data_IF_354106244487
#
_entry.id   IF_354106244487
#
_cell.length_a   1.000
_cell.length_b   1.000
_cell.length_c   1.000
_cell.angle_alpha   90.00
_cell.angle_beta   90.00
_cell.angle_gamma   90.00
#
_symmetry.space_group_name_H-M   'P 1'
#
loop_
_entity.id
_entity.type
_entity.pdbx_description
1 polymer ?
#
# COMPACT_ATOMS: atom_id res chain seq x y z
N UNK A 1 13.97 34.19 20.82
CA UNK A 1 13.55 32.99 20.78
C UNK A 1 12.37 33.09 21.69
N UNK A 2 11.28 32.04 21.54
CA UNK A 2 9.86 32.74 22.50
C UNK A 2 10.00 31.37 23.35
N UNK A 3 9.14 31.56 24.60
CA UNK A 3 8.81 30.18 25.35
C UNK A 3 6.89 30.07 25.43
N UNK A 4 6.94 28.73 24.68
CA UNK A 4 5.33 28.31 24.76
C UNK A 4 5.39 27.55 26.48
N UNK A 5 3.85 27.30 26.17
CA UNK A 5 3.64 26.75 27.86
C UNK A 5 2.90 25.34 27.60
N UNK A 6 3.91 24.21 28.13
CA UNK A 6 3.13 23.28 28.20
C UNK A 6 1.79 22.79 28.09
N UNK A 7 0.93 22.02 27.24
CA UNK A 7 -0.51 22.46 27.36
C UNK A 7 -0.82 21.05 28.24
N UNK A 8 0.00 20.24 29.26
CA UNK A 8 -0.57 19.26 30.00
C UNK A 8 -0.12 19.48 31.14
N UNK A 9 1.57 20.45 31.46
CA UNK A 9 1.87 20.43 33.02
C UNK A 9 2.26 22.17 32.86
N UNK A 10 1.83 23.17 32.27
CA UNK A 10 1.92 24.02 32.38
C UNK A 10 3.64 24.99 31.92
N UNK A 11 4.27 24.45 32.21
CA UNK A 11 5.80 24.52 31.76
C UNK A 11 5.72 25.15 30.68
N UNK A 12 6.74 26.41 31.03
CA UNK A 12 7.45 26.90 29.46
C UNK A 12 8.44 26.07 29.35
N UNK A 13 8.40 25.87 28.06
CA UNK A 13 9.64 25.53 26.88
C UNK A 13 9.88 26.17 25.80
N UNK A 14 10.86 25.75 25.28
CA UNK A 14 11.19 26.19 24.03
C UNK A 14 10.34 25.99 22.77
N UNK A 15 10.02 27.46 21.83
CA UNK A 15 9.01 26.83 20.58
C UNK A 15 9.91 25.72 19.76
N UNK A 16 11.35 25.39 19.66
CA UNK A 16 11.65 24.36 19.21
C UNK A 16 12.63 23.22 19.62
N UNK A 17 11.70 23.01 21.05
CA UNK A 17 11.76 22.09 21.71
C UNK A 17 10.36 20.64 21.30
N UNK A 18 11.22 19.42 20.63
CA UNK A 18 10.28 18.69 20.34
C UNK A 18 9.53 17.67 21.62
N UNK A 19 10.07 18.06 22.53
CA UNK A 19 8.78 17.36 23.93
C UNK A 19 9.29 18.42 25.35
N UNK A 20 8.12 18.20 26.68
CA UNK A 20 8.48 18.85 27.19
C UNK A 20 9.31 18.09 28.24
N UNK A 21 9.91 19.19 28.27
CA UNK A 21 11.47 19.00 29.48
C UNK A 21 10.69 18.97 30.95
N UNK A 22 9.73 18.90 31.26
CA UNK A 22 9.14 18.50 32.95
C UNK A 22 8.35 16.98 32.48
N UNK A 23 7.76 17.05 31.30
CA UNK A 23 6.19 15.89 31.59
C UNK A 23 6.76 15.25 29.92
N UNK A 24 7.67 15.33 29.57
CA UNK A 24 7.87 14.56 28.06
C UNK A 24 7.02 14.62 27.02
N UNK A 25 5.89 15.13 27.36
CA UNK A 25 4.75 15.03 26.41
C UNK A 25 5.20 16.28 25.10
N UNK A 26 4.82 16.00 23.32
CA UNK A 26 5.44 16.18 22.94
C UNK A 26 4.76 17.84 22.65
N UNK A 27 5.56 18.57 22.49
CA UNK A 27 4.93 20.40 22.40
C UNK A 27 4.23 20.57 21.22
N UNK A 28 4.89 20.37 20.09
CA UNK A 28 4.33 20.26 18.93
C UNK A 28 3.44 19.26 18.58
N UNK A 29 2.37 19.00 18.46
CA UNK A 29 1.50 17.63 18.12
C UNK A 29 2.50 17.21 17.03
N UNK A 30 2.56 15.40 16.91
CA UNK A 30 3.16 14.69 16.29
C UNK A 30 2.59 15.24 14.68
N UNK A 31 3.60 16.25 13.90
CA UNK A 31 3.71 16.15 12.68
C UNK A 31 4.15 14.88 12.08
N UNK A 32 3.49 14.13 11.97
CA UNK A 32 3.57 12.96 10.39
C UNK A 32 3.67 13.15 9.38
N UNK A 33 4.71 13.65 8.92
CA UNK A 33 5.25 14.39 7.40
C UNK A 33 4.35 13.70 6.82
N UNK A 34 3.57 14.57 5.59
CA UNK A 34 3.10 14.10 4.76
C UNK A 34 3.70 12.78 3.72
N UNK A 35 5.03 13.30 3.89
CA UNK A 35 5.77 12.12 2.97
C UNK A 35 5.62 10.97 3.68
N UNK A 36 6.01 10.88 5.02
CA UNK A 36 6.13 9.30 5.47
C UNK A 36 3.91 9.07 5.24
N UNK A 37 3.14 9.45 4.85
CA UNK A 37 1.91 8.80 4.56
C UNK A 37 2.16 8.70 2.97
N UNK A 38 2.88 9.53 2.15
CA UNK A 38 2.78 9.32 0.56
C UNK A 38 3.81 7.93 0.35
N UNK A 39 4.89 7.67 1.24
CA UNK A 39 5.98 6.99 1.29
C UNK A 39 5.15 5.42 1.16
N UNK A 40 4.21 5.17 2.37
CA UNK A 40 3.35 4.20 2.93
C UNK A 40 2.45 4.03 1.71
N UNK A 41 1.59 4.69 1.34
CA UNK A 41 0.80 4.22 0.20
C UNK A 41 1.17 3.83 -1.15
N UNK A 42 2.72 4.42 -1.66
CA UNK A 42 3.09 3.88 -2.41
C UNK A 42 3.99 2.45 -2.98
N UNK A 43 4.39 2.26 -1.20
CA UNK A 43 4.77 0.83 -1.13
C UNK A 43 3.57 0.09 -1.14
N UNK A 44 2.39 0.28 -0.14
CA UNK A 44 0.90 -0.78 -0.35
C UNK A 44 0.81 -0.60 -1.72
N UNK A 45 1.06 0.45 -2.54
CA UNK A 45 0.22 0.18 -3.90
C UNK A 45 1.12 -0.87 -5.13
N UNK A 46 2.21 -0.45 -4.87
CA UNK A 46 3.43 -1.82 -5.48
C UNK A 46 3.67 -3.22 -4.78
N UNK A 47 3.16 -3.56 -3.68
CA UNK A 47 2.92 -4.71 -3.18
C UNK A 47 1.33 -5.51 -3.79
N UNK A 48 0.42 -4.37 -3.45
CA UNK A 48 -0.84 -4.57 -3.26
C UNK A 48 -1.40 -4.80 -5.34
N UNK A 49 -0.70 -3.90 -5.98
CA UNK A 49 -1.18 -4.15 -7.30
C UNK A 49 -1.06 -5.56 -8.01
N UNK A 50 0.68 -5.99 -8.00
CA UNK A 50 1.18 -7.18 -7.76
C UNK A 50 -0.15 -8.57 -7.54
N UNK A 51 -0.70 -8.68 -6.77
CA UNK A 51 -1.00 -9.58 -6.05
C UNK A 51 -2.58 -9.77 -6.46
N UNK A 52 -3.48 -8.48 -6.47
CA UNK A 52 -4.56 -7.94 -7.40
C UNK A 52 -4.94 -9.02 -8.92
N UNK A 53 -3.62 -7.96 -9.21
CA UNK A 53 -3.14 -8.57 -10.82
C UNK A 53 -2.94 -10.42 -10.98
N UNK A 54 -2.27 -11.05 -9.91
CA UNK A 54 -2.25 -12.20 -10.34
C UNK A 54 -3.76 -12.69 -9.73
N UNK A 55 -4.25 -12.36 -8.89
CA UNK A 55 -5.76 -12.69 -8.05
C UNK A 55 -6.68 -12.58 -9.51
N UNK A 56 -6.80 -11.77 -9.74
CA UNK A 56 -7.72 -11.09 -10.98
C UNK A 56 -7.31 -12.13 -12.32
N UNK A 57 -5.92 -12.06 -12.72
CA UNK A 57 -5.60 -13.11 -13.36
C UNK A 57 -6.08 -14.75 -13.22
N UNK A 58 -5.81 -15.26 -12.06
CA UNK A 58 -6.67 -16.66 -11.60
C UNK A 58 -7.98 -16.66 -12.00
N UNK A 59 -9.26 -15.50 -11.77
CA UNK A 59 -10.11 -15.49 -11.74
C UNK A 59 -10.31 -15.16 -13.34
N UNK A 60 -10.09 -14.42 -14.48
CA UNK A 60 -10.14 -14.61 -15.74
C UNK A 60 -9.40 -16.08 -16.34
N UNK A 61 -8.61 -17.04 -15.70
CA UNK A 61 -8.54 -18.30 -16.36
C UNK A 61 -9.36 -19.04 -16.10
N UNK A 62 -10.62 -19.27 -15.89
CA UNK A 62 -11.50 -19.90 -16.30
C UNK A 62 -11.31 -20.42 -18.09
N UNK A 63 -11.03 -21.72 -18.04
CA UNK A 63 -10.19 -22.56 -18.93
C UNK A 63 -11.12 -21.99 -20.48
N UNK A 64 -11.16 -21.54 -21.11
CA UNK A 64 -11.42 -21.52 -22.68
C UNK A 64 -10.66 -22.96 -23.37
N UNK A 65 -11.05 -23.74 -22.94
CA UNK A 65 -10.49 -25.27 -23.61
C UNK A 65 -11.07 -24.85 -24.91
N UNK A 66 -10.65 -24.36 -25.81
CA UNK A 66 -11.09 -25.02 -26.96
C UNK A 66 -9.75 -25.86 -27.78
N UNK A 67 -9.46 -27.36 -27.76
CA UNK A 67 -9.81 -26.72 -29.37
C UNK A 67 -10.54 -28.55 -29.30
N UNK A 68 -11.77 -28.72 -30.64
CA UNK A 68 -12.07 -29.88 -31.00
C UNK A 68 -11.47 -29.53 -32.47
N UNK A 69 -10.56 -30.13 -33.20
CA UNK A 69 -10.30 -30.27 -34.29
C UNK A 69 -11.10 -31.36 -34.84
N UNK A 70 -12.37 -30.95 -35.58
CA UNK A 70 -12.73 -32.18 -36.27
C UNK A 70 -12.33 -32.12 -37.83
N UNK A 71 -11.16 -32.86 -37.72
CA UNK A 71 -10.79 -33.41 -39.09
C UNK A 71 -9.99 -34.84 -38.93
N UNK A 72 -10.46 -35.82 -39.44
CA UNK A 72 -10.24 -37.21 -40.03
C UNK A 72 -10.47 -36.60 -41.79
N UNK A 73 -9.52 -36.61 -42.73
CA UNK A 73 -9.55 -36.89 -43.79
C UNK A 73 -9.60 -38.87 -43.70
N UNK A 74 -10.87 -38.98 -44.16
CA UNK A 74 -10.94 -40.66 -44.43
C UNK A 74 -11.20 -40.33 -46.14
N UNK A 75 -9.90 -40.65 -46.85
CA UNK A 75 -9.98 -40.73 -48.61
C UNK A 75 -9.18 -41.73 -48.46
N UNK A 76 -9.05 -43.32 -48.68
CA UNK A 76 -8.98 -44.14 -49.82
C UNK A 76 -8.55 -45.57 -49.04
N UNK A 77 -9.56 -46.05 -49.87
CA UNK A 77 -9.17 -47.60 -50.13
C UNK A 77 -9.78 -48.46 -50.11
N UNK A 78 -10.79 -49.32 -51.06
CA UNK A 78 -10.81 -50.78 -50.84
C UNK A 78 -11.87 -51.36 -50.75
N UNK A 79 -12.35 -51.56 -52.26
CA UNK A 79 -12.86 -52.86 -53.47
C UNK A 79 -14.45 -52.92 -53.57
#
# INVERSE_FOLDING_TARGET
MTLVPCRVCGTLNSDQADLCLSCEYPIQGRRRPWIFQGAAVLVLFLFLAPVLGVVLGFFQFEPQRSPSPLKPDQSSSGR
#
